data_IF_963079335052
#
_entry.id   IF_963079335052
#
_cell.length_a   1.000
_cell.length_b   1.000
_cell.length_c   1.000
_cell.angle_alpha   90.00
_cell.angle_beta   90.00
_cell.angle_gamma   90.00
#
_symmetry.space_group_name_H-M   'P 1'
#
loop_
_entity.id
_entity.type
_entity.pdbx_description
1 polymer ?
#
# COMPACT_ATOMS: atom_id res chain seq x y z
N UNK A 1 9.49 22.37 12.85
CA UNK A 1 8.65 21.58 11.36
C UNK A 1 9.47 20.22 11.48
N UNK A 2 10.68 20.16 11.90
CA UNK A 2 11.14 18.78 12.00
C UNK A 2 10.91 18.06 13.47
N UNK A 3 10.72 18.57 14.69
CA UNK A 3 10.48 17.89 15.24
C UNK A 3 8.85 16.87 15.76
N UNK A 4 7.78 17.30 14.66
CA UNK A 4 6.63 16.52 14.86
C UNK A 4 6.73 15.40 13.93
N UNK A 5 7.42 15.61 13.00
CA UNK A 5 7.77 13.98 12.37
C UNK A 5 8.28 12.65 12.79
N UNK A 6 9.43 13.49 13.85
CA UNK A 6 10.03 12.04 14.35
C UNK A 6 9.00 11.28 15.62
N UNK A 7 8.28 12.37 16.30
CA UNK A 7 7.06 11.81 16.91
C UNK A 7 6.35 10.28 16.31
N UNK A 8 5.78 11.31 15.20
CA UNK A 8 4.85 10.11 14.23
C UNK A 8 5.63 9.30 14.04
N UNK A 9 6.83 8.67 13.62
CA UNK A 9 7.51 7.23 12.94
C UNK A 9 8.20 7.07 14.48
N UNK A 10 8.91 7.40 15.79
CA UNK A 10 9.12 6.92 16.76
C UNK A 10 7.64 5.97 17.26
N UNK A 11 6.64 6.85 17.75
CA UNK A 11 5.65 6.07 18.22
C UNK A 11 4.94 4.92 17.88
N UNK A 12 5.20 4.97 16.34
CA UNK A 12 4.73 3.91 15.20
C UNK A 12 5.51 2.28 15.44
N UNK A 13 6.44 2.74 16.11
CA UNK A 13 7.25 1.52 16.60
C UNK A 13 7.27 0.91 17.77
N UNK A 14 6.56 1.63 18.86
CA UNK A 14 6.31 1.04 19.89
C UNK A 14 5.17 0.34 20.22
N UNK A 15 4.16 0.78 19.03
CA UNK A 15 2.71 -0.03 19.47
C UNK A 15 2.79 -1.25 18.23
N UNK A 16 3.72 -1.37 17.43
CA UNK A 16 4.18 -2.27 15.96
C UNK A 16 4.14 -3.50 17.02
N UNK A 17 4.15 -3.91 18.03
CA UNK A 17 4.69 -5.66 18.08
C UNK A 17 3.42 -6.40 18.09
N UNK A 18 2.07 -6.06 18.08
CA UNK A 18 1.15 -6.59 17.96
C UNK A 18 0.00 -6.44 16.51
N UNK A 19 0.55 -5.27 16.33
CA UNK A 19 -0.42 -5.10 15.19
C UNK A 19 0.19 -4.98 13.49
N UNK A 20 1.14 -5.65 13.33
CA UNK A 20 1.76 -6.07 11.95
C UNK A 20 1.74 -7.06 11.78
N UNK A 21 1.56 -7.67 10.43
CA UNK A 21 2.15 -8.60 10.08
C UNK A 21 3.28 -9.16 8.90
N UNK A 22 4.23 -10.29 9.31
CA UNK A 22 5.21 -10.36 7.59
C UNK A 22 4.12 -10.69 6.74
N UNK A 23 4.79 -10.25 5.34
CA UNK A 23 4.34 -10.40 4.38
C UNK A 23 5.65 -11.02 3.45
N UNK A 24 5.91 -11.92 3.21
CA UNK A 24 7.00 -11.95 2.32
C UNK A 24 7.21 -12.74 1.21
N UNK A 25 7.95 -13.05 0.36
CA UNK A 25 8.05 -13.72 -0.93
C UNK A 25 9.30 -13.93 -1.25
N UNK A 26 9.65 -15.40 -1.12
CA UNK A 26 10.87 -16.45 -1.84
C UNK A 26 10.50 -17.00 -2.96
N UNK A 27 11.53 -17.19 -3.98
CA UNK A 27 11.66 -17.73 -5.12
C UNK A 27 11.64 -19.24 -5.10
N UNK A 28 10.67 -19.72 -5.79
CA UNK A 28 10.48 -21.20 -5.85
C UNK A 28 9.21 -21.65 -6.35
N UNK A 29 8.45 -22.55 -6.17
CA UNK A 29 7.51 -23.29 -7.00
C UNK A 29 6.31 -23.70 -5.70
N UNK A 30 5.85 -23.19 -4.99
CA UNK A 30 5.13 -23.50 -3.63
C UNK A 30 3.51 -24.23 -4.08
N UNK A 31 3.74 -25.45 -3.22
CA UNK A 31 2.63 -26.41 -3.35
C UNK A 31 1.91 -26.53 -2.08
N UNK A 32 0.41 -27.16 -2.46
CA UNK A 32 -0.20 -27.29 -0.93
C UNK A 32 0.06 -26.36 0.42
N UNK A 33 -0.33 -26.41 1.30
CA UNK A 33 -0.02 -25.52 2.35
C UNK A 33 0.82 -24.43 2.22
N UNK A 34 2.26 -24.60 1.97
CA UNK A 34 3.53 -23.50 1.43
C UNK A 34 3.04 -22.81 0.24
N UNK A 35 1.99 -22.90 0.06
CA UNK A 35 1.43 -21.61 -0.94
C UNK A 35 0.82 -20.45 -0.15
N UNK A 36 0.77 -20.77 1.31
CA UNK A 36 -0.20 -19.65 1.82
C UNK A 36 1.23 -19.16 2.77
N UNK A 37 2.15 -19.57 2.46
CA UNK A 37 3.72 -18.58 3.39
C UNK A 37 3.86 -17.79 2.85
N UNK A 38 3.81 -17.42 1.28
CA UNK A 38 4.75 -16.26 0.59
C UNK A 38 3.37 -15.45 -0.32
N UNK A 39 4.10 -14.47 -1.24
CA UNK A 39 3.56 -13.63 -1.85
C UNK A 39 2.12 -13.51 -1.43
N UNK A 40 1.08 -13.23 -2.72
CA UNK A 40 -0.05 -12.45 -2.31
C UNK A 40 -1.16 -13.93 -1.86
N UNK A 41 -0.75 -14.82 -1.48
CA UNK A 41 -1.71 -15.95 -0.83
C UNK A 41 -1.20 -15.79 0.64
N UNK A 42 0.05 -15.56 1.08
CA UNK A 42 0.24 -15.13 2.27
C UNK A 42 -1.04 -13.63 2.73
N UNK A 43 -0.53 -12.71 2.30
CA UNK A 43 -1.28 -11.80 2.30
C UNK A 43 -2.91 -12.56 2.48
N UNK A 44 -3.45 -13.07 1.61
CA UNK A 44 -4.87 -13.81 1.52
C UNK A 44 -4.98 -14.59 2.67
N UNK A 45 -4.21 -15.27 3.22
CA UNK A 45 -4.30 -15.89 4.40
C UNK A 45 -4.25 -15.41 5.66
N UNK A 46 -3.52 -14.44 5.67
CA UNK A 46 -3.62 -13.35 6.68
C UNK A 46 -5.23 -12.75 6.51
N UNK A 47 -5.26 -11.81 5.44
CA UNK A 47 -6.77 -11.13 5.60
C UNK A 47 -7.75 -11.89 5.62
N UNK A 48 -7.57 -13.14 5.51
CA UNK A 48 -8.98 -14.34 5.80
C UNK A 48 -9.11 -14.74 7.16
N UNK A 49 -8.17 -14.72 7.91
CA UNK A 49 -8.42 -14.47 9.34
C UNK A 49 -9.01 -13.20 10.18
N UNK A 50 -8.91 -12.29 9.45
CA UNK A 50 -9.75 -10.69 9.73
C UNK A 50 -10.90 -10.93 9.37
N UNK A 51 -11.40 -10.09 10.77
CA UNK A 51 -12.92 -9.12 10.65
C UNK A 51 -12.63 -7.98 10.59
N UNK A 52 -13.62 -7.12 9.90
CA UNK A 52 -13.62 -5.72 8.87
C UNK A 52 -14.41 -5.12 9.33
N UNK A 53 -14.49 -3.90 9.57
CA UNK A 53 -16.17 -3.24 9.45
C UNK A 53 -16.86 -3.10 8.51
N UNK A 54 -18.21 -3.36 8.21
CA UNK A 54 -18.63 -3.43 7.32
C UNK A 54 -18.74 -1.85 6.27
N UNK A 55 -18.13 -1.14 6.44
CA UNK A 55 -17.95 0.06 5.63
C UNK A 55 -17.33 -0.31 4.68
N UNK A 56 -16.05 -1.04 4.79
CA UNK A 56 -15.00 -1.73 4.13
C UNK A 56 -15.74 -3.07 2.87
N UNK A 57 -16.99 -3.59 2.96
CA UNK A 57 -17.37 -4.17 1.74
C UNK A 57 -17.18 -3.52 1.16
N UNK A 58 -16.63 -4.13 -0.31
CA UNK A 58 -16.35 -3.95 -1.63
C UNK A 58 -15.55 -3.05 -1.92
N UNK A 59 -15.08 -2.09 -0.85
CA UNK A 59 -14.68 -0.77 -0.59
C UNK A 59 -13.31 -0.94 -1.55
N UNK A 60 -12.90 0.09 -1.96
CA UNK A 60 -12.42 0.43 -3.27
C UNK A 60 -10.11 -0.02 -2.88
N UNK A 61 -9.48 -0.68 -3.37
CA UNK A 61 -7.75 -0.96 -3.24
C UNK A 61 -7.51 -0.33 -3.60
N UNK A 62 -6.15 0.53 -3.28
CA UNK A 62 -4.96 1.21 -4.19
C UNK A 62 -3.84 0.20 -4.36
N UNK A 63 -2.96 0.37 -5.30
CA UNK A 63 -1.61 -0.34 -5.33
C UNK A 63 -0.91 0.95 -6.09
N UNK A 64 -0.04 0.90 -5.25
CA UNK A 64 0.91 2.38 -5.59
C UNK A 64 2.33 1.71 -5.06
N UNK A 65 3.41 1.83 -6.44
CA UNK A 65 4.37 1.10 -6.61
C UNK A 65 5.45 2.22 -7.42
N UNK A 66 6.70 1.62 -7.66
CA UNK A 66 7.35 2.39 -8.69
C UNK A 66 8.08 1.05 -9.93
N UNK A 67 7.66 0.40 -9.97
CA UNK A 67 7.66 -0.48 -11.19
C UNK A 67 6.62 -1.55 -11.41
N UNK A 68 6.41 -1.97 -12.77
CA UNK A 68 5.34 -2.47 -13.34
C UNK A 68 5.57 -4.19 -14.31
N UNK A 69 5.53 -5.03 -13.76
CA UNK A 69 5.83 -6.55 -14.65
C UNK A 69 5.24 -6.20 -15.54
N UNK A 70 4.97 -7.47 -16.71
CA UNK A 70 4.02 -7.89 -17.90
C UNK A 70 2.79 -8.63 -17.39
N UNK A 71 2.00 -7.86 -16.71
CA UNK A 71 0.56 -8.46 -16.31
C UNK A 71 -0.33 -8.83 -17.33
N UNK A 72 -1.52 -9.56 -16.85
CA UNK A 72 -2.74 -9.68 -18.15
C UNK A 72 -3.98 -9.65 -16.75
N UNK A 73 -4.99 -9.52 -17.31
CA UNK A 73 -6.57 -9.60 -16.53
C UNK A 73 -6.82 -10.48 -15.74
N UNK A 74 -6.23 -11.79 -15.92
CA UNK A 74 -6.64 -13.31 -14.86
C UNK A 74 -5.53 -12.89 -14.36
N UNK A 75 -4.68 -12.33 -13.88
CA UNK A 75 -3.54 -12.22 -13.06
C UNK A 75 -4.08 -11.29 -11.60
N UNK A 76 -4.59 -10.30 -12.83
CA UNK A 76 -4.76 -8.79 -11.90
C UNK A 76 -6.22 -9.15 -11.27
N UNK A 77 -6.87 -10.08 -11.56
CA UNK A 77 -8.15 -10.47 -11.02
C UNK A 77 -7.85 -11.64 -9.94
N UNK A 78 -6.98 -12.14 -9.95
CA UNK A 78 -5.89 -13.23 -8.85
C UNK A 78 -5.32 -12.58 -7.46
N UNK A 79 -4.69 -11.42 -8.14
CA UNK A 79 -4.15 -10.60 -7.32
C UNK A 79 -5.48 -9.75 -6.08
N UNK A 80 -6.39 -9.42 -7.13
CA UNK A 80 -7.38 -8.76 -6.77
C UNK A 80 -8.66 -9.18 -5.69
N UNK A 81 -8.75 -10.96 -5.96
CA UNK A 81 -9.46 -11.99 -5.22
C UNK A 81 -8.05 -12.08 -3.38
N UNK A 82 -7.17 -11.86 -3.91
CA UNK A 82 -6.58 -12.28 -2.37
C UNK A 82 -6.82 -10.79 -1.39
N UNK A 83 -6.41 -9.75 -1.97
CA UNK A 83 -6.29 -8.42 -1.49
C UNK A 83 -8.18 -8.30 -1.51
N UNK A 84 -8.49 -8.89 -1.35
CA UNK A 84 -10.42 -9.11 -1.21
C UNK A 84 -10.73 -9.71 -0.13
N UNK A 85 -9.65 -10.58 0.49
CA UNK A 85 -9.99 -11.57 1.63
C UNK A 85 -10.72 -11.12 2.80
N UNK A 86 -11.65 -11.53 3.94
CA UNK A 86 -11.82 -11.27 4.99
C UNK A 86 -12.94 -11.56 5.09
N UNK A 87 -13.53 -10.94 6.54
CA UNK A 87 -15.02 -10.59 6.90
C UNK A 87 -15.14 -9.71 7.29
N UNK A 88 -16.56 -9.14 7.11
CA UNK A 88 -17.47 -7.91 7.73
C UNK A 88 -17.41 -8.76 9.21
N UNK A 89 -17.84 -7.27 9.96
CA UNK A 89 -18.49 -7.62 11.12
C UNK A 89 -19.66 -8.24 11.09
N UNK A 90 -20.34 -8.07 9.99
CA UNK A 90 -21.84 -9.07 9.95
C UNK A 90 -21.54 -10.56 9.44
N UNK A 91 -20.53 -11.12 9.05
CA UNK A 91 -20.40 -12.34 8.80
C UNK A 91 -19.85 -12.71 7.24
N UNK A 92 -20.25 -11.46 6.53
CA UNK A 92 -20.80 -11.75 5.47
C UNK A 92 -18.69 -11.36 4.64
N UNK A 93 -18.67 -11.68 3.38
CA UNK A 93 -17.42 -11.88 2.83
C UNK A 93 -17.33 -10.03 1.99
N UNK A 94 -15.92 -9.80 2.87
CA UNK A 94 -15.16 -8.19 2.59
C UNK A 94 -15.40 -8.07 1.05
N UNK A 95 -15.28 -8.84 -0.23
CA UNK A 95 -15.61 -8.74 -1.42
C UNK A 95 -14.55 -7.88 -2.09
N UNK A 96 -14.93 -8.18 -3.65
CA UNK A 96 -14.11 -7.85 -4.58
C UNK A 96 -13.70 -6.14 -4.52
N UNK A 97 -12.86 -4.96 -4.30
CA UNK A 97 -12.85 -4.25 -4.30
C UNK A 97 -12.28 -3.51 -5.47
N UNK A 98 -12.96 -2.46 -6.11
CA UNK A 98 -12.19 -1.99 -7.29
C UNK A 98 -10.70 -1.95 -7.28
N UNK A 99 -9.90 -1.77 -8.36
CA UNK A 99 -8.29 -1.14 -7.89
C UNK A 99 -7.97 0.09 -8.33
N UNK A 100 -7.30 0.71 -7.69
CA UNK A 100 -6.70 2.26 -8.27
C UNK A 100 -5.47 2.13 -8.11
N UNK A 101 -4.71 2.43 -8.84
CA UNK A 101 -3.27 2.39 -9.13
C UNK A 101 -2.99 3.48 -9.52
N UNK A 102 -1.76 4.42 -8.41
CA UNK A 102 -1.49 5.15 -8.16
C UNK A 102 0.00 4.92 -8.66
N UNK A 103 0.27 5.67 -9.77
CA UNK A 103 1.50 5.90 -10.78
C UNK A 103 1.83 7.14 -11.39
N UNK A 104 2.90 7.94 -11.32
CA UNK A 104 3.30 9.05 -11.78
C UNK A 104 3.11 9.49 -13.26
N UNK A 105 2.38 10.00 -13.71
CA UNK A 105 2.09 10.80 -14.69
C UNK A 105 3.48 11.17 -15.60
N UNK A 106 3.89 11.16 -17.04
CA UNK A 106 4.98 11.37 -17.60
C UNK A 106 5.05 13.64 -16.91
N UNK A 107 4.30 13.79 -16.77
CA UNK A 107 4.34 15.61 -16.02
C UNK A 107 4.83 15.81 -14.88
N UNK A 108 4.48 14.58 -14.17
CA UNK A 108 4.40 14.31 -12.63
C UNK A 108 6.35 14.10 -12.27
N UNK A 109 6.21 13.34 -13.20
CA UNK A 109 8.06 12.74 -13.19
C UNK A 109 8.82 14.25 -13.81
N UNK A 110 8.42 14.47 -14.96
CA UNK A 110 8.93 16.24 -16.04
C UNK A 110 9.17 17.02 -14.53
N UNK A 111 8.17 17.29 -13.89
CA UNK A 111 8.16 18.32 -12.46
C UNK A 111 8.74 17.95 -11.30
N UNK A 112 8.97 16.67 -11.63
CA UNK A 112 9.78 16.55 -10.28
C UNK A 112 10.80 17.28 -9.59
N UNK A 113 11.70 17.46 -8.37
CA UNK A 113 12.79 18.11 -7.45
C UNK A 113 13.69 17.34 -8.69
N UNK A 114 14.08 16.11 -9.25
CA UNK A 114 14.91 15.20 -10.13
C UNK A 114 14.66 15.47 -11.44
N UNK A 115 13.58 15.88 -12.00
CA UNK A 115 13.20 16.17 -13.48
C UNK A 115 12.85 14.61 -13.84
N UNK A 116 13.63 14.62 -15.22
CA UNK A 116 13.19 13.27 -15.75
C UNK A 116 14.48 12.27 -14.95
N UNK A 117 15.64 12.26 -14.99
CA UNK A 117 16.66 11.61 -13.36
C UNK A 117 15.79 10.42 -12.57
N UNK A 118 14.96 10.85 -12.05
CA UNK A 118 13.97 10.13 -11.31
C UNK A 118 12.80 9.42 -12.13
N UNK A 119 12.72 9.54 -13.14
CA UNK A 119 11.93 8.36 -13.82
C UNK A 119 13.46 6.59 -14.12
N UNK A 120 14.48 7.01 -13.76
CA UNK A 120 15.18 5.72 -13.55
C UNK A 120 14.89 5.24 -12.67
N UNK A 121 14.52 5.35 -11.59
CA UNK A 121 13.86 4.91 -10.27
C UNK A 121 12.50 4.65 -9.95
N UNK A 122 11.78 4.34 -11.76
CA UNK A 122 10.42 4.20 -11.89
C UNK A 122 10.48 3.24 -13.47
N UNK A 123 11.35 1.89 -13.38
CA UNK A 123 11.85 1.53 -14.36
C UNK A 123 10.49 0.04 -14.71
N UNK A 124 9.61 1.04 -15.68
CA UNK A 124 8.46 0.03 -16.37
C UNK A 124 8.85 0.18 -17.82
N UNK A 125 8.61 -0.46 -18.62
CA UNK A 125 8.96 -0.73 -20.22
C UNK A 125 7.43 -0.20 -20.55
N UNK A 126 7.25 0.51 -21.50
CA UNK A 126 6.04 1.03 -22.68
C UNK A 126 4.93 -0.13 -22.67
N UNK A 127 5.59 -1.23 -23.30
CA UNK A 127 5.02 -2.06 -23.63
C UNK A 127 3.94 -2.71 -22.02
N UNK A 128 4.62 -3.01 -20.95
CA UNK A 128 3.53 -3.07 -19.91
C UNK A 128 2.75 -1.80 -19.43
N UNK A 129 2.97 -0.68 -19.33
CA UNK A 129 1.98 0.42 -19.13
C UNK A 129 1.05 0.59 -19.57
N UNK A 130 1.39 0.67 -20.81
CA UNK A 130 0.44 0.83 -22.23
C UNK A 130 -0.75 -0.09 -22.61
N UNK A 131 -0.52 -1.08 -21.26
CA UNK A 131 -1.55 -2.33 -21.98
C UNK A 131 -3.13 -1.84 -21.28
N UNK A 132 -4.30 -1.94 -22.92
CA UNK A 132 -5.55 -1.07 -22.57
C UNK A 132 -6.02 -1.58 -21.27
N UNK A 133 -6.15 -3.09 -21.10
CA UNK A 133 -6.78 -2.84 -19.93
C UNK A 133 -6.36 -2.37 -18.35
N UNK A 134 -5.03 -1.92 -18.88
CA UNK A 134 -4.60 -0.54 -17.02
C UNK A 134 -4.98 0.33 -17.40
N UNK A 135 -6.00 1.18 -18.59
CA UNK A 135 -6.48 2.17 -18.76
C UNK A 135 -7.57 2.89 -17.37
N UNK A 136 -8.02 2.17 -17.25
CA UNK A 136 -9.45 2.42 -16.09
C UNK A 136 -9.16 2.42 -14.74
N UNK A 137 -7.72 2.28 -14.31
CA UNK A 137 -6.76 1.82 -13.19
C UNK A 137 -6.16 3.16 -12.50
N UNK A 138 -5.21 3.77 -13.61
CA UNK A 138 -4.48 5.11 -13.43
C UNK A 138 -5.07 5.92 -12.63
N UNK A 139 -4.39 6.46 -11.34
CA UNK A 139 -4.48 7.53 -10.91
C UNK A 139 -2.89 8.35 -10.18
N UNK A 140 -3.19 9.27 -10.33
CA UNK A 140 -2.02 10.67 -10.53
C UNK A 140 -1.11 9.97 -8.87
N UNK A 141 0.17 10.17 -8.93
CA UNK A 141 0.92 10.69 -7.84
C UNK A 141 0.44 11.71 -7.54
N UNK A 142 -0.07 11.88 -6.05
CA UNK A 142 -0.25 13.28 -5.42
C UNK A 142 -0.31 13.49 -3.79
N UNK A 143 0.94 13.79 -3.46
CA UNK A 143 1.21 13.76 -1.97
C UNK A 143 1.06 15.45 -1.37
N UNK A 144 0.42 16.27 -1.84
CA UNK A 144 0.76 17.35 -1.09
C UNK A 144 0.25 17.65 0.42
N UNK A 145 -0.46 16.63 0.96
CA UNK A 145 -0.95 17.06 2.97
C UNK A 145 0.82 16.52 3.27
N UNK A 146 1.67 15.89 2.69
CA UNK A 146 3.05 15.70 2.91
C UNK A 146 4.14 15.82 2.34
N UNK A 147 3.55 17.13 1.24
CA UNK A 147 4.74 17.84 0.89
C UNK A 147 5.54 17.18 0.14
N UNK A 148 5.26 15.93 -0.53
CA UNK A 148 5.73 14.99 -1.56
C UNK A 148 5.38 14.87 -3.05
N UNK A 149 4.62 16.07 -3.09
CA UNK A 149 4.16 15.60 -4.61
C UNK A 149 4.99 15.79 -5.42
N UNK A 150 6.10 16.53 -5.64
CA UNK A 150 7.51 16.60 -6.20
C UNK A 150 8.87 15.49 -6.12
N UNK A 151 8.73 14.33 -4.93
CA UNK A 151 9.29 13.70 -4.60
C UNK A 151 9.21 12.07 -5.32
N UNK A 152 9.33 11.69 -6.20
CA UNK A 152 9.22 10.26 -6.87
C UNK A 152 9.32 9.26 -6.38
N UNK A 153 7.90 8.71 -6.36
CA UNK A 153 7.57 7.34 -5.38
C UNK A 153 8.68 6.03 -5.34
N UNK A 154 9.63 6.00 -4.54
CA UNK A 154 10.03 4.85 -4.60
C UNK A 154 9.80 3.31 -3.72
N UNK A 155 9.23 4.23 -2.81
CA UNK A 155 7.81 3.38 -1.40
C UNK A 155 6.92 2.31 -2.50
N UNK A 156 6.51 1.37 -1.82
CA UNK A 156 5.66 0.79 -2.30
C UNK A 156 4.75 0.07 -1.62
N UNK A 157 3.20 0.41 -1.88
CA UNK A 157 2.05 0.18 -1.20
C UNK A 157 1.06 0.11 -1.33
N UNK A 158 0.22 -0.79 -0.55
CA UNK A 158 -1.45 -1.66 -1.34
C UNK A 158 -1.72 -1.29 0.14
N UNK A 159 -3.72 -1.11 -0.32
CA UNK A 159 -4.80 -1.00 0.93
C UNK A 159 -5.86 -1.16 0.33
N UNK A 160 -6.62 -1.31 1.28
CA UNK A 160 -8.55 -1.35 1.58
C UNK A 160 -8.41 0.02 2.25
N UNK A 161 -9.34 0.68 1.76
CA UNK A 161 -10.17 2.49 2.56
C UNK A 161 -11.55 2.58 1.74
N UNK A 162 -11.82 3.40 2.66
CA UNK A 162 -12.98 4.15 2.40
C UNK A 162 -13.39 5.38 3.19
N UNK A 163 -13.17 6.01 2.18
CA UNK A 163 -12.82 7.89 2.95
C UNK A 163 -11.45 7.85 3.34
N UNK A 164 -11.47 8.56 4.47
CA UNK A 164 -9.70 8.29 5.15
C UNK A 164 -9.81 7.46 6.30
N UNK A 165 -10.43 6.22 6.05
CA UNK A 165 -10.66 5.38 6.99
C UNK A 165 -9.62 4.00 5.96
N UNK A 166 -8.63 3.26 7.26
CA UNK A 166 -8.06 2.01 6.67
C UNK A 166 -8.41 0.77 7.14
N UNK A 167 -8.91 -0.06 6.24
CA UNK A 167 -8.95 -1.75 6.46
C UNK A 167 -8.17 -2.30 6.87
N UNK A 168 -6.91 -1.98 6.36
CA UNK A 168 -5.64 -2.57 6.28
C UNK A 168 -4.43 -1.94 5.46
N UNK A 169 -3.16 -1.48 6.09
CA UNK A 169 -2.13 -1.16 4.67
C UNK A 169 -0.46 -1.87 4.98
N UNK A 170 -0.69 -1.96 4.00
CA UNK A 170 1.07 -2.86 3.37
C UNK A 170 1.91 -2.16 3.15
N UNK A 171 3.28 -1.63 3.62
CA UNK A 171 4.12 -1.07 2.95
C UNK A 171 5.18 -2.28 2.85
N UNK A 172 5.88 -2.31 1.40
CA UNK A 172 6.44 -3.53 1.26
C UNK A 172 7.83 -3.17 0.06
N UNK A 173 8.63 -3.86 -0.43
CA UNK A 173 9.36 -4.23 -1.23
C UNK A 173 8.89 -4.08 -2.48
N UNK A 174 7.41 -5.24 -2.51
CA UNK A 174 7.10 -5.51 -3.80
C UNK A 174 6.17 -4.80 -4.55
N UNK A 175 6.75 -4.59 -5.97
CA UNK A 175 6.60 -4.15 -6.89
C UNK A 175 5.20 -4.50 -7.77
N UNK A 176 4.39 -4.15 -8.24
CA UNK A 176 3.42 -4.76 -8.76
C UNK A 176 3.71 -5.89 -9.92
N UNK A 177 4.21 -6.80 -9.78
CA UNK A 177 4.63 -7.96 -10.77
C UNK A 177 4.12 -9.54 -10.16
N UNK A 178 3.61 -10.16 -11.14
CA UNK A 178 4.48 -11.75 -11.18
C UNK A 178 5.42 -12.38 -10.16
N UNK A 179 6.28 -11.45 -10.61
CA UNK A 179 7.70 -12.04 -9.82
C UNK A 179 7.80 -11.72 -8.93
N UNK A 180 7.36 -10.65 -8.32
CA UNK A 180 7.34 -10.33 -6.62
C UNK A 180 6.29 -10.81 -6.05
N UNK A 181 5.18 -11.02 -6.51
CA UNK A 181 3.46 -11.42 -5.68
C UNK A 181 3.81 -13.19 -5.70
N UNK A 182 4.17 -13.93 -6.78
CA UNK A 182 3.52 -14.81 -7.11
C UNK A 182 2.27 -15.14 -8.44
N UNK A 183 2.13 -16.41 -8.97
CA UNK A 183 1.16 -15.85 -9.82
C UNK A 183 1.16 -17.84 -10.06
N UNK A 184 -0.29 -18.42 -9.38
CA UNK A 184 -1.08 -19.05 -9.74
C UNK A 184 -0.84 -20.22 -11.11
N UNK A 185 -0.46 -21.34 -10.93
CA UNK A 185 -0.31 -21.98 -12.04
C UNK A 185 -0.60 -23.63 -11.93
N UNK A 186 -1.01 -24.60 -12.48
CA UNK A 186 -1.00 -26.00 -12.89
C UNK A 186 -2.77 -25.91 -12.01
N UNK A 187 -3.71 -25.00 -12.35
CA UNK A 187 -4.97 -25.28 -12.08
C UNK A 187 -5.02 -24.28 -10.64
N UNK A 188 -4.48 -23.81 -10.39
CA UNK A 188 -4.01 -23.24 -8.72
C UNK A 188 -3.85 -24.06 -7.87
N UNK A 189 -3.43 -25.08 -8.25
CA UNK A 189 -2.52 -25.99 -7.25
C UNK A 189 -1.14 -25.93 -6.83
N UNK A 190 -0.57 -24.52 -8.03
CA UNK A 190 1.24 -23.97 -7.56
C UNK A 190 1.28 -22.35 -7.20
N UNK A 191 1.95 -22.38 -6.51
CA UNK A 191 2.05 -20.38 -6.85
C UNK A 191 3.77 -20.80 -7.33
N UNK A 192 3.99 -19.88 -8.01
CA UNK A 192 5.22 -19.83 -9.03
C UNK A 192 5.70 -18.41 -8.78
N UNK A 193 6.81 -17.94 -7.25
CA UNK A 193 7.59 -16.60 -7.45
C UNK A 193 8.93 -16.80 -7.81
N UNK A 194 9.18 -15.02 -8.22
CA UNK A 194 10.61 -15.27 -8.74
C UNK A 194 11.36 -14.36 -8.02
N UNK A 195 11.21 -13.71 -7.40
CA UNK A 195 12.16 -12.43 -5.88
C UNK A 195 12.12 -12.98 -4.56
N UNK A 196 12.42 -12.20 -4.29
CA UNK A 196 12.45 -11.88 -2.97
C UNK A 196 12.35 -10.75 -2.67
N UNK A 197 11.35 -10.72 -1.52
CA UNK A 197 10.53 -9.19 -1.20
C UNK A 197 9.87 -9.56 0.03
N UNK A 198 10.04 -8.65 1.00
CA UNK A 198 9.69 -8.26 2.29
C UNK A 198 8.78 -6.58 2.73
N UNK A 199 7.63 -7.16 3.39
CA UNK A 199 6.81 -6.32 3.79
C UNK A 199 6.35 -6.51 5.39
N UNK A 200 5.49 -5.31 5.92
CA UNK A 200 5.03 -5.05 7.22
C UNK A 200 3.16 -4.79 6.30
N UNK A 201 2.66 -5.54 7.25
CA UNK A 201 0.79 -5.70 6.87
C UNK A 201 0.38 -4.71 8.39
N UNK A 202 0.02 -3.58 8.49
CA UNK A 202 -0.74 -3.23 9.50
C UNK A 202 -2.36 -3.33 9.20
N UNK A 203 -2.69 -4.19 10.60
CA UNK A 203 -4.26 -4.51 10.75
C UNK A 203 -4.81 -3.91 11.61
N UNK A 204 -6.41 -3.75 11.60
CA UNK A 204 -6.73 -2.91 12.90
C UNK A 204 -7.12 -4.55 13.80
N UNK A 205 -6.77 -4.39 14.95
CA UNK A 205 -6.68 -5.36 16.02
C UNK A 205 -7.13 -4.80 17.27
N UNK A 206 -8.03 -6.14 18.04
CA UNK A 206 -8.66 -6.01 19.36
C UNK A 206 -7.06 -6.10 20.05
N UNK A 207 -6.47 -4.57 20.68
CA UNK A 207 -5.19 -5.55 21.75
C UNK A 207 -6.00 -5.91 22.81
N UNK A 208 -5.39 -7.15 23.84
CA UNK A 208 -5.63 -6.69 24.86
C UNK A 208 -4.50 -6.13 25.66
N UNK A 209 -4.53 -5.29 26.49
CA UNK A 209 -3.83 -4.74 27.36
C UNK A 209 -2.67 -5.21 27.98
N UNK A 210 -0.93 -5.22 27.24
CA UNK A 210 -0.29 -6.03 28.02
C UNK A 210 0.88 -5.07 27.65
N UNK A 211 2.05 -5.16 29.15
CA UNK A 211 2.88 -3.60 29.12
C UNK A 211 4.16 -3.18 28.05
N UNK A 212 3.18 -2.03 27.82
CA UNK A 212 4.64 -1.35 26.65
C UNK A 212 5.58 -1.59 26.80
N UNK A 213 6.79 -2.56 25.97
CA UNK A 213 7.71 -1.85 26.16
C UNK A 213 8.55 -1.16 25.04
N UNK A 214 9.40 0.17 25.97
CA UNK A 214 10.03 1.21 25.18
C UNK A 214 11.35 1.10 25.58
N UNK A 215 12.31 1.37 24.31
CA UNK A 215 13.75 1.46 24.64
C UNK A 215 14.17 2.93 25.08
N UNK A 216 13.39 4.06 24.70
CA UNK A 216 13.29 5.51 25.35
C UNK A 216 12.42 5.90 26.23
N UNK A 217 13.41 6.63 26.89
CA UNK A 217 12.33 7.16 28.44
C UNK A 217 11.55 8.30 27.76
N UNK A 218 10.48 8.44 28.18
CA UNK A 218 9.31 9.08 27.91
C UNK A 218 8.73 9.52 26.94
N UNK A 219 8.17 8.64 27.17
CA UNK A 219 6.33 8.82 27.28
C UNK A 219 5.32 7.75 27.44
N UNK A 220 5.18 8.43 28.82
CA UNK A 220 3.43 7.41 29.63
C UNK A 220 2.70 7.50 28.82
N UNK A 221 2.00 6.56 28.12
CA UNK A 221 1.10 6.55 26.95
C UNK A 221 -0.29 6.27 28.22
N UNK A 222 -1.30 7.35 27.37
CA UNK A 222 -2.14 7.12 28.50
C UNK A 222 -2.89 6.07 28.43
N UNK A 223 -2.38 4.73 28.08
CA UNK A 223 -2.91 3.56 27.99
C UNK A 223 -2.48 2.62 29.41
N UNK A 224 -1.36 3.65 30.06
CA UNK A 224 -1.07 3.25 31.10
C UNK A 224 -2.93 3.20 32.40
N UNK A 225 -3.64 4.32 32.28
CA UNK A 225 -5.26 4.02 32.43
C UNK A 225 -5.97 3.07 32.53
N UNK A 226 -5.93 2.47 31.31
CA UNK A 226 -6.68 1.36 30.94
C UNK A 226 -6.44 0.45 31.99
N UNK A 227 -7.23 0.04 32.61
CA UNK A 227 -7.74 -1.52 33.35
C UNK A 227 -6.87 -2.83 32.59
N UNK A 228 -6.32 -3.57 33.07
CA UNK A 228 -5.53 -4.88 32.33
C UNK A 228 -6.41 -5.68 32.41
N UNK A 229 -6.37 -6.36 31.03
CA UNK A 229 -8.06 -7.02 30.40
C UNK A 229 -9.03 -6.42 29.62
N UNK A 230 -8.93 -4.78 29.26
CA UNK A 230 -9.84 -4.54 28.44
C UNK A 230 -9.60 -4.78 26.98
N UNK A 231 -10.48 -5.13 25.99
CA UNK A 231 -10.25 -5.57 24.86
C UNK A 231 -10.03 -3.67 23.76
N UNK A 232 -8.97 -3.13 23.42
CA UNK A 232 -9.10 -1.48 22.44
C UNK A 232 -8.77 -2.43 21.36
N UNK A 233 -10.05 -2.09 20.31
CA UNK A 233 -10.50 -1.49 19.01
C UNK A 233 -9.10 -0.81 18.59
N UNK A 234 -8.14 -1.15 17.40
CA UNK A 234 -7.62 0.14 16.87
C UNK A 234 -8.40 0.14 15.99
N UNK A 235 -8.44 1.52 15.48
CA UNK A 235 -8.82 2.15 14.11
C UNK A 235 -8.26 3.22 13.38
N UNK A 236 -7.80 2.20 12.18
CA UNK A 236 -6.60 2.79 11.11
C UNK A 236 -7.55 3.59 10.29
N UNK A 237 -6.28 4.95 9.70
CA UNK A 237 -7.16 6.19 9.66
C UNK A 237 -5.59 6.78 9.02
N UNK A 238 -5.89 7.70 7.95
CA UNK A 238 -5.05 8.08 7.29
C UNK A 238 -4.53 9.58 8.32
N UNK A 239 -3.61 10.54 7.71
CA UNK A 239 -3.21 11.32 8.63
C UNK A 239 -4.12 12.92 8.24
N UNK A 240 -4.95 12.71 7.08
CA UNK A 240 -6.09 13.89 6.71
C UNK A 240 -7.43 13.65 7.71
N UNK A 241 -7.54 12.22 7.99
CA UNK A 241 -8.21 12.35 8.89
C UNK A 241 -9.09 13.37 9.82
N UNK A 242 -10.06 13.79 10.09
CA UNK A 242 -10.41 14.58 10.80
C UNK A 242 -11.72 14.59 11.52
N UNK A 243 -12.20 13.65 12.00
CA UNK A 243 -13.14 12.49 12.84
C UNK A 243 -12.94 13.01 14.42
N UNK A 244 -13.78 12.70 14.90
CA UNK A 244 -13.93 13.05 16.39
C UNK A 244 -13.65 11.89 17.40
N UNK A 245 -11.96 11.85 18.20
CA UNK A 245 -11.21 10.73 18.93
C UNK A 245 -12.58 10.81 20.29
N UNK A 246 -13.07 11.94 20.34
CA UNK A 246 -14.46 11.19 21.75
C UNK A 246 -15.32 10.62 21.71
N UNK A 247 -15.37 10.37 20.26
CA UNK A 247 -16.70 9.66 19.83
C UNK A 247 -16.35 8.36 20.36
N UNK A 248 -15.74 7.70 20.94
CA UNK A 248 -15.49 5.78 20.83
C UNK A 248 -14.20 5.72 21.93
N UNK A 249 -14.41 6.11 23.31
CA UNK A 249 -13.42 5.99 23.75
C UNK A 249 -12.83 4.72 23.89
N UNK A 250 -13.05 3.47 23.88
CA UNK A 250 -13.11 2.12 23.48
C UNK A 250 -11.75 1.91 22.32
N UNK A 251 -12.02 3.22 21.37
CA UNK A 251 -10.96 2.47 20.00
C UNK A 251 -9.99 3.73 20.21
N UNK A 252 -9.18 3.30 20.33
CA UNK A 252 -7.79 3.86 20.25
C UNK A 252 -7.04 3.84 18.34
N UNK A 253 -7.17 5.30 17.91
CA UNK A 253 -6.84 6.01 16.48
C UNK A 253 -5.65 6.02 15.96
N UNK A 254 -5.35 5.05 15.22
CA UNK A 254 -3.77 4.66 14.63
C UNK A 254 -4.01 5.55 13.26
N UNK A 255 -3.14 6.53 13.43
CA UNK A 255 -3.12 7.68 12.14
C UNK A 255 -1.47 7.00 11.49
N UNK A 256 -1.57 6.30 10.24
CA UNK A 256 -0.63 5.64 9.42
C UNK A 256 -0.39 7.31 7.88
N UNK A 257 0.71 6.98 8.06
CA UNK A 257 1.30 7.90 6.89
C UNK A 257 0.99 7.60 5.21
N UNK A 258 -0.06 7.86 4.98
CA UNK A 258 0.02 7.03 3.56
C UNK A 258 0.61 8.41 3.29
N UNK A 259 1.56 7.52 2.16
CA UNK A 259 2.52 8.33 1.32
C UNK A 259 1.54 9.10 -0.21
N UNK A 260 0.52 8.64 -0.86
CA UNK A 260 -0.39 9.62 -1.47
C UNK A 260 -2.02 9.99 -0.74
N UNK A 261 -2.56 11.52 -1.65
CA UNK A 261 -3.77 11.26 -1.12
C UNK A 261 -4.89 10.41 -1.23
N UNK A 262 -5.84 10.08 -0.08
CA UNK A 262 -6.56 9.20 -0.37
C UNK A 262 -7.83 10.32 -0.54
N UNK A 263 -9.36 9.87 -0.84
CA UNK A 263 -8.92 8.62 -2.63
C UNK A 263 -8.25 9.31 -3.53
N UNK A 264 -7.34 8.35 -4.06
CA UNK A 264 -6.88 8.94 -5.17
C UNK A 264 -7.21 9.39 -6.71
N UNK A 265 -6.67 10.58 -6.92
CA UNK A 265 -7.41 11.60 -8.37
C UNK A 265 -6.88 10.42 -9.58
N UNK A 266 -8.19 9.94 -10.02
CA UNK A 266 -7.77 9.59 -11.55
C UNK A 266 -7.05 10.01 -12.56
N UNK A 267 -6.72 9.48 -13.20
CA UNK A 267 -6.05 10.23 -14.82
C UNK A 267 -7.20 10.86 -15.54
N UNK A 268 -6.25 12.13 -15.68
CA UNK A 268 -7.41 12.86 -16.76
C UNK A 268 -7.27 12.24 -18.31
N UNK A 269 -7.94 13.56 -19.22
CA UNK A 269 -7.16 12.96 -20.79
C UNK A 269 -6.28 12.77 -21.08
N UNK A 270 -5.69 13.95 -20.80
CA UNK A 270 -4.40 14.27 -21.38
C UNK A 270 -2.85 13.78 -20.09
N UNK A 271 -3.26 12.72 -19.23
CA UNK A 271 -2.65 12.12 -18.87
C UNK A 271 -1.82 10.90 -19.41
N UNK A 272 -0.77 10.70 -19.57
CA UNK A 272 0.51 9.91 -20.31
C UNK A 272 1.00 9.31 -18.52
N UNK A 273 0.86 7.92 -18.33
CA UNK A 273 1.75 7.29 -16.85
C UNK A 273 2.97 7.44 -17.72
N UNK A 274 4.00 7.21 -16.93
CA UNK A 274 5.44 7.07 -16.76
C UNK A 274 6.33 5.78 -17.57
N UNK A 275 7.08 6.04 -18.51
CA UNK A 275 7.80 4.92 -19.18
C UNK A 275 9.17 4.76 -19.38
N UNK A 276 10.16 4.36 -18.89
CA UNK A 276 11.54 5.21 -18.95
C UNK A 276 12.04 4.66 -20.25
N UNK A 277 11.69 3.71 -21.02
CA UNK A 277 12.24 3.83 -22.72
C UNK A 277 11.58 4.45 -23.68
N UNK A 278 10.68 5.09 -23.71
CA UNK A 278 10.17 6.09 -24.16
C UNK A 278 10.50 7.08 -24.34
N UNK A 279 10.43 8.00 -25.32
CA UNK A 279 11.27 9.15 -25.53
C UNK A 279 10.36 10.44 -25.50
N UNK A 280 10.92 11.66 -24.34
CA UNK A 280 10.30 12.59 -23.84
C UNK A 280 11.48 13.89 -24.40
N UNK A 281 10.55 14.72 -25.24
CA UNK A 281 11.06 16.00 -25.72
C UNK A 281 10.90 17.18 -25.03
N UNK A 282 9.63 16.93 -24.40
CA UNK A 282 9.50 18.72 -23.39
C UNK A 282 10.57 18.50 -22.30
N UNK A 283 10.83 19.68 -22.40
CA UNK A 283 12.25 19.68 -21.02
C UNK A 283 11.42 20.03 -19.34
N UNK A 284 12.61 19.28 -19.24
CA UNK A 284 12.32 19.28 -17.43
C UNK A 284 12.95 20.76 -16.54
N UNK A 285 12.57 20.58 -15.26
CA UNK A 285 13.22 21.32 -14.67
C UNK A 285 14.37 21.88 -14.90
N UNK A 286 15.43 20.90 -15.25
CA UNK A 286 16.77 21.28 -15.77
C UNK A 286 16.96 21.41 -16.82
N UNK A 287 16.09 21.86 -17.54
CA UNK A 287 15.86 21.82 -19.31
C UNK A 287 16.29 20.84 -19.94
N UNK A 288 16.57 19.64 -19.83
CA UNK A 288 16.93 18.50 -20.00
C UNK A 288 15.56 17.40 -20.76
N UNK A 289 15.76 16.75 -21.86
CA UNK A 289 14.98 15.70 -22.32
C UNK A 289 15.33 14.17 -21.81
N UNK A 290 14.08 13.84 -21.95
CA UNK A 290 14.54 11.90 -21.85
C UNK A 290 14.48 10.83 -22.88
N UNK A 291 15.84 10.07 -22.69
CA UNK A 291 16.45 10.01 -22.69
C UNK A 291 17.80 11.15 -22.20
N UNK A 292 18.96 11.44 -21.37
CA UNK A 292 19.63 12.65 -21.69
C UNK A 292 20.45 12.36 -23.21
N UNK A 293 20.64 13.32 -23.65
CA UNK A 293 21.22 12.72 -25.14
C UNK A 293 22.77 12.90 -24.22
N UNK A 294 23.24 11.84 -24.44
CA UNK A 294 25.18 12.20 -24.07
C UNK A 294 26.12 13.01 -24.69
#
# INVERSE_FOLDING_TARGET
MSTSMQHSFGNLIIVAQRLVRLIGSVPGYHVGPNMKKWGHMKLRSVLEECVFEKQFCKSPLIYQFSSLGSLDEKWMSEFACSLSAGKADDGSQLGIGKPLIVWPTVEDVRCSIEGYAAGSCIPSPQKNVEKDFLRKYWSRWKADHVGRCRAMPHIKTFTRYNGQNIAWFLLTSSNLSKAAWGALQKNNTQLMIRSYELGVLFLPKTLQSVPQFSCTDKSRSNLDKLALGKNIKTKLVTLCWKGDEEKDPSAEVVRLPVPYQVPPQLYGPEDVPWSWDRRYTKKDVYGSVWPRHG
#
